data_IF_486679410337
#
_entry.id   IF_486679410337
#
_cell.length_a   1.000
_cell.length_b   1.000
_cell.length_c   1.000
_cell.angle_alpha   90.00
_cell.angle_beta   90.00
_cell.angle_gamma   90.00
#
_symmetry.space_group_name_H-M   'P 1'
#
loop_
_entity.id
_entity.type
_entity.pdbx_description
1 polymer ?
#
# COMPACT_ATOMS: atom_id res chain seq x y z
N UNK A 1 67.73 -9.69 -42.97
CA UNK A 1 67.21 -8.99 -41.84
C UNK A 1 65.52 -8.86 -41.72
N UNK A 2 64.80 -9.69 -40.92
CA UNK A 2 63.04 -10.09 -41.06
C UNK A 2 63.00 -9.73 -39.25
N UNK A 3 62.54 -8.86 -38.99
CA UNK A 3 62.01 -8.64 -37.27
C UNK A 3 60.77 -7.39 -37.22
N UNK A 4 59.86 -7.98 -38.21
CA UNK A 4 58.83 -6.90 -38.18
C UNK A 4 57.35 -7.47 -38.43
N UNK A 5 56.93 -8.17 -37.34
CA UNK A 5 55.63 -8.26 -37.24
C UNK A 5 55.26 -8.54 -35.64
N UNK A 6 55.59 -8.32 -34.82
CA UNK A 6 55.40 -9.15 -33.29
C UNK A 6 55.10 -7.66 -32.53
N UNK A 7 55.34 -6.42 -33.26
CA UNK A 7 54.95 -4.99 -32.16
C UNK A 7 53.65 -4.49 -32.74
N UNK A 8 52.75 -5.46 -33.86
CA UNK A 8 51.32 -4.70 -34.21
C UNK A 8 50.40 -5.88 -33.37
N UNK A 9 50.94 -6.85 -32.88
CA UNK A 9 50.24 -8.10 -32.43
C UNK A 9 50.07 -7.80 -30.68
N UNK A 10 51.29 -6.79 -30.12
CA UNK A 10 51.29 -6.62 -28.55
C UNK A 10 50.26 -4.97 -28.93
N UNK A 11 50.63 -4.06 -30.05
CA UNK A 11 49.47 -3.18 -29.89
C UNK A 11 48.21 -3.27 -29.84
N UNK A 12 47.25 -4.41 -30.43
CA UNK A 12 46.69 -4.88 -30.92
C UNK A 12 45.74 -5.42 -29.74
N UNK A 13 46.99 -5.94 -28.81
CA UNK A 13 46.10 -6.65 -27.77
C UNK A 13 46.40 -5.74 -26.21
N UNK A 14 46.82 -4.76 -26.16
CA UNK A 14 46.24 -3.59 -25.28
C UNK A 14 45.23 -2.62 -25.66
N UNK A 15 44.21 -3.23 -26.76
CA UNK A 15 43.35 -2.05 -27.53
C UNK A 15 41.79 -2.95 -27.07
N UNK A 16 42.16 -4.03 -26.78
CA UNK A 16 40.94 -4.79 -26.21
C UNK A 16 40.94 -4.99 -24.52
N UNK A 17 41.86 -4.85 -23.85
CA UNK A 17 42.02 -4.41 -22.50
C UNK A 17 41.55 -3.19 -21.84
N UNK A 18 40.97 -2.37 -22.85
CA UNK A 18 40.42 -0.80 -22.36
C UNK A 18 38.94 -0.49 -22.03
N UNK A 19 38.27 -1.46 -22.37
CA UNK A 19 36.91 -1.59 -22.38
C UNK A 19 36.25 -2.84 -22.14
N UNK A 20 36.47 -3.35 -21.37
CA UNK A 20 35.82 -3.63 -20.20
C UNK A 20 35.75 -2.66 -19.23
N UNK A 21 34.90 -1.65 -19.25
CA UNK A 21 34.56 -0.98 -18.12
C UNK A 21 33.49 -1.75 -17.38
N UNK A 22 33.90 -2.51 -16.40
CA UNK A 22 32.93 -2.78 -15.45
C UNK A 22 31.95 -2.19 -15.11
N UNK A 23 30.67 -2.26 -15.83
CA UNK A 23 29.62 -1.62 -15.32
C UNK A 23 29.14 -1.92 -13.81
N UNK A 24 30.47 -0.96 -13.29
CA UNK A 24 30.19 -0.80 -11.58
C UNK A 24 28.75 0.01 -11.54
N UNK A 25 27.89 -0.58 -12.19
CA UNK A 25 26.15 -0.10 -11.89
C UNK A 25 26.10 1.08 -10.32
N UNK A 26 26.44 2.18 -10.77
CA UNK A 26 26.72 3.21 -9.51
C UNK A 26 25.45 2.47 -8.15
N UNK A 27 25.00 1.70 -7.26
CA UNK A 27 24.48 0.94 -5.91
C UNK A 27 23.61 2.01 -6.19
N UNK A 28 22.26 1.94 -7.03
CA UNK A 28 21.62 3.01 -6.27
C UNK A 28 20.93 2.54 -4.90
N UNK A 29 21.20 3.62 -4.15
CA UNK A 29 20.57 3.39 -2.61
C UNK A 29 20.07 1.81 -2.40
N UNK A 30 20.53 0.82 -1.91
CA UNK A 30 19.76 -0.53 -1.68
C UNK A 30 18.74 -0.48 -0.54
N UNK A 31 17.56 -0.31 -1.06
CA UNK A 31 16.47 -0.05 -0.36
C UNK A 31 15.68 -1.25 0.28
N UNK A 32 15.95 -0.81 1.84
CA UNK A 32 16.05 -1.93 2.44
C UNK A 32 14.27 -1.69 3.44
N UNK A 33 13.43 -2.93 3.21
CA UNK A 33 12.74 -2.59 3.72
C UNK A 33 12.75 -3.53 4.78
N UNK A 34 12.26 -2.88 6.01
CA UNK A 34 12.29 -3.36 7.21
C UNK A 34 10.48 -3.87 7.72
N UNK A 35 9.88 -4.42 8.60
CA UNK A 35 9.05 -4.67 8.74
C UNK A 35 8.24 -3.56 9.35
N UNK A 36 8.89 -2.60 9.73
CA UNK A 36 8.42 -1.68 10.58
C UNK A 36 8.06 -0.01 9.93
N UNK A 37 8.97 0.14 8.55
CA UNK A 37 9.32 1.17 7.44
C UNK A 37 8.61 1.81 6.33
N UNK A 38 7.27 0.43 6.06
CA UNK A 38 6.45 0.91 4.96
C UNK A 38 4.96 1.06 5.55
N UNK A 39 4.21 1.54 4.62
CA UNK A 39 2.83 1.25 4.87
C UNK A 39 2.02 0.27 2.95
N UNK A 40 1.43 -0.62 3.53
CA UNK A 40 0.74 -1.13 2.34
C UNK A 40 -0.60 -0.62 2.23
N UNK A 41 -0.71 -0.22 0.76
CA UNK A 41 -2.49 0.85 0.84
C UNK A 41 -3.71 -0.58 0.85
N UNK A 42 -3.04 -1.75 0.23
CA UNK A 42 -4.16 -2.90 0.31
C UNK A 42 -4.74 -3.42 1.67
N UNK A 43 -3.65 -3.11 2.50
CA UNK A 43 -3.74 -3.46 4.29
C UNK A 43 -4.96 -2.41 4.92
N UNK A 44 -4.34 -1.31 4.25
CA UNK A 44 -4.85 -0.22 5.00
C UNK A 44 -6.87 -0.08 4.41
N UNK A 45 -6.79 -0.48 2.85
CA UNK A 45 -7.85 -0.61 2.24
C UNK A 45 -8.86 -2.19 3.10
N UNK A 46 -8.25 -3.32 2.98
CA UNK A 46 -8.73 -4.37 4.17
C UNK A 46 -9.12 -3.75 5.71
N UNK A 47 -8.43 -2.87 5.92
CA UNK A 47 -8.95 -2.76 7.70
C UNK A 47 -10.40 -1.57 7.23
N UNK A 48 -10.00 -0.63 6.19
CA UNK A 48 -11.34 -0.14 6.51
C UNK A 48 -12.28 -1.08 6.02
N UNK A 49 -12.88 -1.85 5.27
CA UNK A 49 -13.67 -2.79 4.75
C UNK A 49 -14.06 -3.52 6.06
N UNK A 50 -12.81 -4.24 6.72
CA UNK A 50 -13.50 -4.93 7.75
C UNK A 50 -14.38 -3.97 8.92
N UNK A 51 -13.66 -2.31 9.11
CA UNK A 51 -14.74 -1.77 10.09
C UNK A 51 -16.06 -1.99 9.54
N UNK A 52 -16.10 -1.15 8.29
CA UNK A 52 -17.75 -0.93 7.52
C UNK A 52 -18.61 -2.71 7.53
N UNK A 53 -17.64 -3.22 7.49
CA UNK A 53 -18.69 -4.72 7.60
C UNK A 53 -19.14 -4.83 9.11
N UNK A 54 -18.38 -5.03 9.73
CA UNK A 54 -18.38 -4.83 11.32
C UNK A 54 -19.48 -3.80 11.76
N UNK A 55 -19.80 -2.64 11.21
CA UNK A 55 -20.80 -2.09 11.26
C UNK A 55 -22.39 -2.21 10.43
N UNK A 56 -22.08 -2.91 9.55
CA UNK A 56 -22.85 -3.67 8.35
C UNK A 56 -23.97 -4.83 9.52
N UNK A 57 -22.59 -5.37 10.47
CA UNK A 57 -23.00 -6.55 11.02
C UNK A 57 -24.42 -6.26 12.39
N UNK A 58 -23.66 -5.10 12.95
CA UNK A 58 -24.36 -4.51 13.74
C UNK A 58 -25.92 -3.85 13.51
N UNK A 59 -25.54 -3.30 12.18
CA UNK A 59 -26.80 -2.62 11.67
C UNK A 59 -28.21 -3.88 11.42
N UNK A 60 -27.58 -4.78 10.67
CA UNK A 60 -27.93 -5.74 10.11
C UNK A 60 -28.81 -7.01 11.38
N UNK A 61 -28.03 -6.89 12.74
CA UNK A 61 -28.62 -7.35 13.62
C UNK A 61 -30.01 -6.91 14.07
N UNK A 62 -29.83 -5.11 14.35
CA UNK A 62 -31.00 -4.44 15.22
C UNK A 62 -32.33 -4.52 13.75
N UNK A 63 -32.02 -4.39 12.86
CA UNK A 63 -32.99 -4.85 11.78
C UNK A 63 -33.26 -6.11 12.43
N UNK A 64 -33.07 -7.30 12.12
CA UNK A 64 -33.51 -8.61 12.20
C UNK A 64 -33.91 -8.21 13.65
N UNK A 65 -33.88 -7.80 14.96
CA UNK A 65 -34.34 -7.81 15.81
C UNK A 65 -35.73 -7.02 15.86
N UNK A 66 -35.65 -5.60 15.15
CA UNK A 66 -37.37 -5.22 14.41
C UNK A 66 -38.09 -6.14 13.80
N UNK A 67 -37.80 -6.95 13.24
CA UNK A 67 -38.62 -7.72 12.51
C UNK A 67 -38.68 -8.78 13.03
N UNK A 68 -37.96 -9.99 14.01
CA UNK A 68 -38.17 -10.45 15.21
C UNK A 68 -39.89 -9.98 16.09
N UNK A 69 -39.34 -8.59 16.53
CA UNK A 69 -40.30 -8.01 17.42
C UNK A 69 -41.78 -7.58 16.42
N UNK A 70 -41.79 -7.86 15.10
CA UNK A 70 -43.67 -7.76 14.53
C UNK A 70 -43.44 -6.04 14.21
N UNK A 71 -42.08 -5.15 14.31
CA UNK A 71 -42.50 -3.41 14.12
C UNK A 71 -41.80 -3.55 12.47
N UNK A 72 -41.12 -4.20 12.01
CA UNK A 72 -41.11 -4.03 10.80
C UNK A 72 -41.76 -3.44 9.41
N UNK A 73 -41.46 -2.62 8.65
CA UNK A 73 -42.36 -1.97 8.15
C UNK A 73 -41.60 -2.01 6.55
N UNK A 74 -41.86 -1.99 4.97
CA UNK A 74 -41.19 -2.35 4.04
C UNK A 74 -39.74 -1.15 4.11
N UNK A 75 -39.81 -0.32 4.38
CA UNK A 75 -38.62 0.09 4.57
C UNK A 75 -37.25 -0.19 5.68
N UNK A 76 -37.68 -0.87 6.81
CA UNK A 76 -36.86 -2.35 7.45
C UNK A 76 -36.35 -3.01 6.51
N UNK A 77 -37.31 -3.78 5.78
CA UNK A 77 -37.04 -4.82 5.26
C UNK A 77 -36.06 -4.65 3.97
N UNK A 78 -36.65 -3.36 3.31
CA UNK A 78 -35.41 -2.67 1.87
C UNK A 78 -33.67 -2.44 2.48
N UNK A 79 -34.01 -1.97 4.22
CA UNK A 79 -32.63 -1.55 5.03
C UNK A 79 -32.03 -2.65 4.80
N UNK A 80 -32.66 -3.92 5.10
CA UNK A 80 -31.58 -4.93 5.30
C UNK A 80 -31.47 -5.69 4.76
N UNK A 81 -31.89 -5.74 3.68
CA UNK A 81 -31.40 -5.74 2.03
C UNK A 81 -30.22 -5.55 1.38
N UNK A 82 -30.33 -3.74 1.53
CA UNK A 82 -29.66 -3.09 1.11
C UNK A 82 -28.15 -3.28 2.06
N UNK A 83 -28.06 -3.63 3.37
CA UNK A 83 -27.19 -3.59 4.60
C UNK A 83 -26.15 -5.08 3.78
N UNK A 84 -27.06 -6.22 3.69
CA UNK A 84 -26.64 -7.38 3.47
C UNK A 84 -25.70 -7.34 1.66
N UNK A 85 -26.15 -6.63 1.10
CA UNK A 85 -25.65 -6.30 -0.48
C UNK A 85 -24.46 -6.25 -0.08
N UNK A 86 -24.51 -4.57 0.51
CA UNK A 86 -23.13 -4.27 0.84
C UNK A 86 -21.96 -4.87 1.63
N UNK A 87 -22.50 -5.78 2.32
CA UNK A 87 -21.89 -6.29 3.20
C UNK A 87 -20.91 -7.50 1.96
N UNK A 88 -21.94 -8.07 1.48
CA UNK A 88 -21.64 -8.75 0.32
C UNK A 88 -20.51 -8.49 -0.41
N UNK A 89 -20.68 -6.96 -1.02
CA UNK A 89 -19.93 -6.46 -1.86
C UNK A 89 -18.38 -6.52 -0.95
N UNK A 90 -18.25 -5.43 0.07
CA UNK A 90 -17.22 -5.91 0.60
C UNK A 90 -16.36 -6.86 1.16
N UNK A 91 -17.03 -7.57 1.48
CA UNK A 91 -16.89 -9.13 1.59
C UNK A 91 -16.12 -9.44 0.06
N UNK A 92 -16.39 -9.51 -0.67
CA UNK A 92 -16.05 -9.52 -1.94
C UNK A 92 -14.27 -8.86 -2.80
N UNK A 93 -14.81 -7.35 -2.72
CA UNK A 93 -13.46 -6.33 -2.40
C UNK A 93 -12.21 -7.04 -1.77
N UNK A 94 -12.41 -7.33 -0.60
CA UNK A 94 -11.31 -7.80 0.29
C UNK A 94 -10.69 -9.13 -0.30
N UNK A 95 -11.00 -10.31 -0.96
CA UNK A 95 -10.94 -11.34 -1.89
C UNK A 95 -10.59 -10.59 -2.96
N UNK A 96 -9.95 -9.52 -3.99
CA UNK A 96 -9.43 -8.86 -4.81
C UNK A 96 -8.02 -8.54 -4.42
N UNK A 97 -7.94 -7.53 -3.10
CA UNK A 97 -6.73 -7.04 -2.78
C UNK A 97 -5.26 -8.18 -2.40
N UNK A 98 -4.88 -7.44 -3.27
CA UNK A 98 -3.39 -8.42 -3.43
C UNK A 98 -2.52 -8.85 -2.21
N UNK A 99 -2.24 -10.24 -2.04
CA UNK A 99 -1.78 -10.14 -0.45
C UNK A 99 -0.19 -10.53 -1.14
N UNK A 100 0.41 -9.43 -0.07
CA UNK A 100 2.07 -9.42 0.04
C UNK A 100 2.68 -10.89 0.18
N UNK A 101 2.11 -11.48 1.05
CA UNK A 101 2.89 -12.97 1.52
C UNK A 101 2.94 -13.59 0.30
N UNK A 102 2.80 -13.10 -0.55
CA UNK A 102 2.50 -13.98 -2.00
C UNK A 102 3.98 -13.90 -3.07
N UNK A 103 4.39 -12.55 -2.57
CA UNK A 103 5.94 -12.42 -2.69
C UNK A 103 6.79 -11.73 -1.81
N UNK A 104 6.60 -12.83 -0.41
CA UNK A 104 7.40 -13.05 0.44
C UNK A 104 7.94 -11.41 1.26
N UNK A 105 6.80 -10.42 1.42
CA UNK A 105 6.74 -9.62 2.19
C UNK A 105 5.45 -9.70 3.09
N UNK A 106 5.95 -9.60 4.08
CA UNK A 106 5.16 -9.52 5.59
C UNK A 106 4.35 -7.98 5.80
N UNK A 107 3.10 -7.98 6.61
CA UNK A 107 2.56 -6.97 6.69
C UNK A 107 3.39 -6.21 7.84
N UNK A 108 3.34 -5.11 7.90
CA UNK A 108 4.13 -4.49 9.17
C UNK A 108 3.24 -4.08 10.49
N UNK A 109 4.44 -3.95 11.47
CA UNK A 109 3.58 -4.11 12.60
C UNK A 109 3.89 -3.12 12.90
N UNK A 110 3.17 -1.76 14.14
CA UNK A 110 1.59 -1.92 14.13
C UNK A 110 1.25 -1.39 12.95
N UNK A 111 -0.55 -2.16 12.67
CA UNK A 111 -1.08 -1.69 11.37
C UNK A 111 -1.56 -0.37 11.76
N UNK A 112 -1.91 0.56 11.40
CA UNK A 112 -2.38 1.59 11.57
C UNK A 112 -3.95 1.70 11.38
N UNK A 113 -4.89 2.35 11.68
CA UNK A 113 -5.10 3.31 12.90
C UNK A 113 -4.95 2.69 14.04
N UNK A 114 -4.27 3.43 15.21
CA UNK A 114 -3.94 2.71 16.36
C UNK A 114 -5.32 2.56 17.36
N UNK A 115 -5.73 1.64 17.77
CA UNK A 115 -6.88 1.31 18.51
C UNK A 115 -6.45 2.82 19.83
N UNK A 116 -7.40 3.43 20.38
CA UNK A 116 -7.28 4.44 21.42
C UNK A 116 -8.14 3.13 22.37
N UNK A 117 -7.02 3.44 23.81
CA UNK A 117 -6.37 4.05 24.19
C UNK A 117 -4.72 3.93 23.62
N UNK A 118 -4.37 2.71 22.99
CA UNK A 118 -3.26 2.48 22.74
C UNK A 118 -2.26 3.83 22.10
N UNK A 119 -1.33 3.84 22.50
CA UNK A 119 -0.14 4.57 21.63
C UNK A 119 0.59 4.01 20.98
N UNK A 120 0.62 3.60 19.83
CA UNK A 120 1.25 3.27 18.90
C UNK A 120 2.29 3.84 18.26
N UNK A 121 3.74 3.85 18.68
CA UNK A 121 5.01 4.51 18.06
C UNK A 121 4.58 3.94 16.37
N UNK A 122 4.26 4.93 15.36
CA UNK A 122 4.42 4.55 14.38
C UNK A 122 5.88 5.22 13.79
N UNK A 123 6.72 4.23 14.20
CA UNK A 123 8.13 4.87 13.38
C UNK A 123 8.18 5.23 12.51
N UNK A 124 8.10 6.05 12.02
CA UNK A 124 8.49 6.86 10.57
C UNK A 124 8.21 6.09 9.31
N UNK A 125 7.23 5.77 8.80
CA UNK A 125 6.97 5.20 7.51
C UNK A 125 7.76 6.20 6.78
N UNK A 126 8.47 5.25 5.70
CA UNK A 126 9.70 5.74 4.82
C UNK A 126 9.06 5.30 3.54
N UNK A 127 8.37 4.64 3.41
CA UNK A 127 7.52 3.83 2.40
C UNK A 127 5.89 3.65 2.10
N UNK A 128 5.68 3.71 1.00
CA UNK A 128 3.94 3.10 0.54
C UNK A 128 4.24 2.13 -0.18
N UNK A 129 3.41 1.12 0.21
CA UNK A 129 3.68 -0.36 -1.63
C UNK A 129 2.40 -0.02 -1.69
N UNK A 130 2.02 -0.35 -2.90
CA UNK A 130 1.25 -0.53 -3.41
C UNK A 130 1.22 -1.95 -4.88
N UNK A 131 -0.48 -2.44 -4.75
CA UNK A 131 -0.20 -2.87 -6.19
C UNK A 131 -0.29 -2.56 -7.52
N UNK A 132 0.45 -3.33 -8.74
CA UNK A 132 0.48 -2.16 -10.04
C UNK A 132 -0.55 -1.95 -11.02
N UNK A 133 -1.97 -2.26 -10.36
CA UNK A 133 -3.02 -1.28 -10.40
C UNK A 133 -3.53 -0.08 -10.15
N UNK A 134 -2.52 0.38 -9.45
CA UNK A 134 -2.80 1.80 -8.83
C UNK A 134 -1.35 3.05 -10.01
N UNK A 135 -1.95 3.75 -10.37
CA UNK A 135 -1.82 5.02 -11.03
C UNK A 135 -0.75 5.78 -10.05
N UNK A 136 -1.65 6.62 -9.27
CA UNK A 136 -1.35 7.58 -8.35
C UNK A 136 -2.60 7.22 -6.69
N UNK A 137 -1.54 7.45 -6.33
CA UNK A 137 -2.19 7.88 -4.78
C UNK A 137 -1.88 8.81 -4.13
N UNK A 138 -2.97 9.57 -3.09
CA UNK A 138 -3.04 10.66 -2.31
C UNK A 138 -3.28 9.60 -0.31
N UNK A 139 -1.87 10.09 0.09
CA UNK A 139 -2.24 9.78 1.41
C UNK A 139 -2.10 11.03 2.58
N UNK A 140 -2.86 11.07 3.10
CA UNK A 140 -2.78 12.22 3.96
C UNK A 140 -2.87 12.03 5.55
N UNK A 141 -1.58 12.03 6.90
CA UNK A 141 -2.13 11.43 7.93
C UNK A 141 -2.25 12.51 8.55
N UNK A 142 -3.72 12.25 9.59
CA UNK A 142 -4.05 13.67 10.21
C UNK A 142 -3.75 13.33 11.73
N UNK A 143 -3.69 14.54 12.43
CA UNK A 143 -4.07 14.22 14.05
C UNK A 143 -5.60 14.51 14.80
N UNK A 144 -5.46 14.25 15.97
CA UNK A 144 -7.34 13.83 16.21
C UNK A 144 -7.67 15.53 15.99
N UNK A 145 -6.47 16.64 15.93
CA UNK A 145 -7.74 17.83 15.15
C UNK A 145 -7.62 18.36 13.91
N UNK A 146 -7.33 17.00 12.86
CA UNK A 146 -7.77 17.06 11.46
C UNK A 146 -7.14 17.63 10.42
N UNK A 147 -5.55 18.09 11.83
CA UNK A 147 -4.22 18.51 10.88
C UNK A 147 -3.48 17.66 10.02
N UNK A 148 -3.24 17.90 9.25
CA UNK A 148 -2.22 16.92 8.02
C UNK A 148 -0.86 17.27 8.99
N UNK A 149 -0.20 15.75 8.95
CA UNK A 149 1.16 15.56 10.16
C UNK A 149 2.24 15.30 9.33
N UNK A 150 1.71 14.79 8.36
CA UNK A 150 2.37 13.59 7.20
C UNK A 150 1.64 13.16 6.23
N UNK A 151 2.16 12.42 4.99
CA UNK A 151 1.80 12.12 3.70
C UNK A 151 1.74 13.07 2.41
N UNK A 152 1.19 12.69 1.63
CA UNK A 152 0.97 13.84 0.19
C UNK A 152 0.49 13.02 -0.63
N UNK A 153 0.65 13.78 -1.86
CA UNK A 153 0.42 13.25 -2.96
C UNK A 153 1.45 12.32 -4.06
N UNK A 154 1.29 11.02 -4.29
CA UNK A 154 2.52 10.09 -4.46
C UNK A 154 1.93 10.02 -6.15
N UNK A 155 3.21 9.94 -7.48
CA UNK A 155 2.39 9.77 -8.83
C UNK A 155 3.71 9.56 -9.51
N UNK A 156 5.23 9.31 -8.65
CA UNK A 156 6.45 8.04 -8.90
C UNK A 156 6.76 7.02 -8.35
N UNK A 157 5.74 6.54 -8.66
CA UNK A 157 5.22 4.72 -7.96
C UNK A 157 6.47 4.18 -8.98
N UNK A 158 7.44 3.20 -8.31
CA UNK A 158 7.92 2.42 -9.11
C UNK A 158 8.08 0.94 -9.07
N UNK A 159 8.03 0.41 -9.61
CA UNK A 159 8.12 -1.14 -9.90
C UNK A 159 9.02 -2.09 -8.35
N UNK A 160 8.79 -2.86 -7.59
CA UNK A 160 9.69 -2.99 -6.67
C UNK A 160 10.26 -4.24 -6.55
N UNK A 161 11.81 -3.98 -7.07
CA UNK A 161 12.85 -5.64 -7.25
C UNK A 161 12.26 -6.79 -6.77
N UNK A 162 12.28 -7.53 -7.14
CA UNK A 162 12.07 -9.07 -6.94
C UNK A 162 10.38 -9.58 -6.60
N UNK A 163 9.08 -8.50 -7.11
CA UNK A 163 8.09 -9.19 -6.95
C UNK A 163 7.40 -9.29 -8.44
N UNK A 164 8.33 -9.53 -9.19
CA UNK A 164 7.84 -9.57 -11.38
C UNK A 164 6.66 -8.64 -11.60
N UNK A 165 6.74 -7.51 -11.00
CA UNK A 165 6.63 -6.06 -11.45
C UNK A 165 4.79 -6.21 -10.90
N UNK A 166 4.47 -6.91 -9.52
CA UNK A 166 3.22 -6.95 -8.93
C UNK A 166 3.23 -5.60 -7.83
N UNK A 167 3.81 -5.76 -7.52
CA UNK A 167 3.96 -4.20 -5.86
C UNK A 167 4.87 -3.31 -6.85
N UNK A 168 4.50 -2.40 -6.47
CA UNK A 168 5.46 -1.03 -6.61
C UNK A 168 5.21 -0.18 -5.28
N UNK A 169 6.24 0.73 -5.58
CA UNK A 169 6.28 1.75 -4.20
C UNK A 169 6.83 3.05 -4.51
N UNK A 170 6.14 4.21 -3.51
CA UNK A 170 7.66 4.96 -3.43
C UNK A 170 7.46 5.38 -1.96
N UNK A 171 8.56 6.85 -2.16
CA UNK A 171 8.63 7.38 -0.58
C UNK A 171 7.89 8.30 0.11
N UNK A 172 7.20 7.20 1.62
CA UNK A 172 6.42 8.24 2.26
C UNK A 172 7.31 9.18 2.93
N UNK A 173 6.71 10.27 3.70
CA UNK A 173 7.32 11.03 4.70
C UNK A 173 6.37 11.54 5.63
N UNK A 174 6.72 10.79 6.93
CA UNK A 174 5.78 10.91 7.92
C UNK A 174 6.64 11.08 9.17
N UNK A 175 6.31 12.62 9.11
CA UNK A 175 6.62 12.96 10.80
C UNK A 175 6.52 11.79 11.82
N UNK A 176 7.42 11.83 12.65
CA UNK A 176 7.33 10.48 14.14
C UNK A 176 5.94 11.00 15.17
N UNK A 177 5.27 10.38 15.16
CA UNK A 177 3.96 11.01 16.00
C UNK A 177 3.44 9.99 16.97
N UNK A 178 3.12 10.06 17.57
CA UNK A 178 2.34 8.94 19.16
C UNK A 178 1.38 9.24 19.50
N UNK A 179 0.10 10.49 19.41
CA UNK A 179 -1.08 10.11 19.36
C UNK A 179 -1.60 9.54 18.29
N UNK A 180 -3.14 9.28 18.99
CA UNK A 180 -4.01 8.70 17.48
C UNK A 180 -3.83 9.79 16.33
N UNK A 181 -4.44 8.65 15.09
CA UNK A 181 -4.10 9.44 13.80
C UNK A 181 -5.56 8.84 13.07
N UNK A 182 -5.96 9.58 11.79
CA UNK A 182 -6.68 9.49 11.11
C UNK A 182 -5.52 9.25 9.57
N UNK A 183 -5.71 8.15 9.21
CA UNK A 183 -5.05 8.09 7.50
C UNK A 183 -7.01 8.69 6.23
N UNK A 184 -6.20 9.24 6.02
CA UNK A 184 -7.23 9.46 4.54
C UNK A 184 -6.04 8.80 3.39
N UNK A 185 -7.03 8.10 2.83
CA UNK A 185 -6.39 7.44 1.24
C UNK A 185 -7.35 7.58 0.44
N UNK A 186 -6.51 8.26 -0.90
CA UNK A 186 -7.60 7.97 -2.16
C UNK A 186 -6.31 7.28 -3.28
N UNK A 187 -6.47 6.57 -3.88
CA UNK A 187 -6.09 5.51 -5.07
C UNK A 187 -7.03 6.29 -6.41
N UNK A 188 -5.86 6.25 -7.38
CA UNK A 188 -6.22 6.52 -8.73
C UNK A 188 -5.69 5.26 -9.39
N UNK A 189 -6.61 4.39 -10.00
CA UNK A 189 -6.31 3.16 -9.93
C UNK A 189 -6.71 3.17 -11.45
N UNK A 190 -5.71 2.24 -12.93
CA UNK A 190 -5.55 2.43 -13.86
C UNK A 190 -7.95 1.55 -14.27
N UNK A 191 -8.12 2.28 -15.20
CA UNK A 191 -9.15 2.62 -15.90
C UNK A 191 -10.25 3.19 -14.95
N UNK A 192 -10.14 4.09 -14.03
CA UNK A 192 -11.19 5.26 -13.53
C UNK A 192 -11.62 3.93 -12.19
N UNK A 193 -10.68 2.75 -11.64
CA UNK A 193 -10.72 2.24 -10.59
C UNK A 193 -10.10 3.55 -9.53
N UNK A 194 -10.86 4.17 -9.22
CA UNK A 194 -10.53 5.23 -8.59
C UNK A 194 -11.39 5.14 -6.93
N UNK A 195 -10.53 4.78 -5.68
CA UNK A 195 -11.22 4.58 -4.36
C UNK A 195 -10.96 5.81 -3.31
N UNK A 196 -11.75 6.26 -2.63
CA UNK A 196 -11.46 7.08 -1.05
C UNK A 196 -11.80 6.21 0.16
N UNK A 197 -11.24 6.55 1.02
CA UNK A 197 -11.36 6.02 2.40
C UNK A 197 -10.51 6.66 3.47
N UNK A 198 -11.43 6.71 4.69
CA UNK A 198 -11.02 7.29 6.03
C UNK A 198 -10.69 6.13 7.30
N UNK A 199 -9.47 5.57 7.55
CA UNK A 199 -9.22 5.12 8.66
C UNK A 199 -8.84 5.99 9.91
N UNK A 200 -9.92 5.55 10.94
CA UNK A 200 -10.14 6.14 12.35
C UNK A 200 -9.50 5.30 13.05
#
# INVERSE_FOLDING_TARGET
MKKKPIIIIAFAALLIASCIKDYVGHGGDKIEFTQDNYLYEGDLYRIYLDQEIAKLDVTIAALNDIIANNQADQTTLNDLKAAEEAKENFVSEITIIFDLEQVGRTIPRPRPPCPSPQSCDFTAFEYVLTDNTVEKLEILILNENGKTIGGGVIDDLRPLSGTGGLIQFSKLRVDSYKDPITISVKVFGVNGNDRSYNLK
#
